data_IF_371519959335
#
_entry.id   IF_371519959335
#
_cell.length_a   1.000
_cell.length_b   1.000
_cell.length_c   1.000
_cell.angle_alpha   90.00
_cell.angle_beta   90.00
_cell.angle_gamma   90.00
#
_symmetry.space_group_name_H-M   'P 1'
#
loop_
_entity.id
_entity.type
_entity.pdbx_description
1 polymer ?
#
# COMPACT_ATOMS: atom_id res chain seq x y z
N UNK A 1 9.18 18.74 14.98
CA UNK A 1 7.80 18.30 15.80
C UNK A 1 7.03 18.00 14.43
N UNK A 2 7.23 18.67 13.00
CA UNK A 2 6.54 17.76 11.84
C UNK A 2 6.78 16.60 11.31
N UNK A 3 8.23 16.25 11.26
CA UNK A 3 8.56 15.04 10.51
C UNK A 3 8.51 13.61 10.92
N UNK A 4 8.34 13.44 12.62
CA UNK A 4 8.05 12.49 12.94
C UNK A 4 6.47 12.32 12.75
N UNK A 5 5.56 13.38 13.12
CA UNK A 5 4.14 12.70 12.74
C UNK A 5 3.48 13.01 10.88
N UNK A 6 4.20 13.09 10.12
CA UNK A 6 4.81 12.99 8.84
C UNK A 6 4.95 11.35 8.90
N UNK A 7 5.71 10.61 9.33
CA UNK A 7 6.36 9.56 9.15
C UNK A 7 5.52 8.98 9.70
N UNK A 8 4.65 8.88 10.96
CA UNK A 8 3.91 8.21 11.49
C UNK A 8 2.67 8.02 10.16
N UNK A 9 2.04 9.23 10.44
CA UNK A 9 1.38 9.09 9.18
C UNK A 9 1.48 8.60 7.83
N UNK A 10 2.65 8.77 7.18
CA UNK A 10 2.76 7.76 6.10
C UNK A 10 2.89 6.39 6.18
N UNK A 11 3.47 5.32 7.37
CA UNK A 11 3.40 4.29 7.83
C UNK A 11 2.45 3.87 8.08
N UNK A 12 1.41 4.55 8.55
CA UNK A 12 0.23 4.07 9.15
C UNK A 12 -0.74 3.75 7.15
N UNK A 13 -0.50 4.82 6.60
CA UNK A 13 -1.15 4.67 5.49
C UNK A 13 -0.54 3.66 4.21
N UNK A 14 0.62 3.82 4.61
CA UNK A 14 1.29 2.43 3.89
C UNK A 14 0.87 1.24 4.11
N UNK A 15 1.13 0.77 5.81
CA UNK A 15 0.51 -0.42 6.30
C UNK A 15 -0.89 -0.57 5.82
N UNK A 16 -1.67 -0.04 6.25
CA UNK A 16 -3.26 -0.12 5.84
C UNK A 16 -3.54 -0.28 4.53
N UNK A 17 -2.88 0.61 3.16
CA UNK A 17 -3.20 0.48 2.36
C UNK A 17 -3.02 -0.58 1.50
N UNK A 18 -1.43 -1.11 1.41
CA UNK A 18 -0.81 -2.21 1.43
C UNK A 18 -1.35 -3.29 1.63
N UNK A 19 -2.14 -3.41 3.32
CA UNK A 19 -2.66 -4.55 3.83
C UNK A 19 -3.48 -5.29 3.14
N UNK A 20 -4.80 -3.64 2.30
CA UNK A 20 -6.19 -3.66 1.83
C UNK A 20 -5.51 -4.32 0.64
N UNK A 21 -4.69 -3.90 -0.50
CA UNK A 21 -4.15 -4.40 -1.63
C UNK A 21 -3.77 -5.80 -1.42
N UNK A 22 -2.81 -5.85 -0.51
CA UNK A 22 -2.30 -7.70 -0.56
C UNK A 22 -3.25 -8.84 -0.12
N UNK A 23 -4.56 -7.87 0.72
CA UNK A 23 -5.60 -9.08 1.49
C UNK A 23 -6.59 -9.02 -0.11
N UNK A 24 -6.67 -7.97 -0.73
CA UNK A 24 -7.68 -7.85 -1.37
C UNK A 24 -9.14 -7.97 -1.21
N UNK A 25 -9.14 -6.74 0.23
CA UNK A 25 -10.09 -6.83 0.68
C UNK A 25 -11.27 -5.86 -0.43
N UNK A 26 -12.35 -6.61 -0.20
CA UNK A 26 -13.54 -5.93 -1.38
C UNK A 26 -13.24 -6.21 -2.90
N UNK A 27 -12.12 -6.77 -3.19
CA UNK A 27 -11.93 -6.51 -4.43
C UNK A 27 -11.13 -4.74 -4.87
N UNK A 28 -10.36 -4.54 -3.69
CA UNK A 28 -9.38 -3.34 -4.18
C UNK A 28 -8.41 -3.67 -4.98
N UNK A 29 -7.54 -4.92 -4.73
CA UNK A 29 -6.43 -4.93 -6.25
C UNK A 29 -7.57 -5.34 -7.28
N UNK A 30 -8.74 -5.68 -7.69
CA UNK A 30 -9.32 -5.83 -8.78
C UNK A 30 -9.98 -4.27 -9.57
N UNK A 31 -10.28 -3.87 -8.44
CA UNK A 31 -10.79 -1.93 -8.37
C UNK A 31 -9.50 -0.99 -9.03
N UNK A 32 -8.00 -1.28 -8.25
CA UNK A 32 -6.62 -0.55 -8.32
C UNK A 32 -6.32 -1.20 -9.91
N UNK A 33 -6.91 -2.39 -10.30
CA UNK A 33 -6.50 -3.34 -11.92
C UNK A 33 -7.00 -2.46 -13.04
N UNK A 34 -8.15 -2.48 -12.39
CA UNK A 34 -9.61 -1.89 -13.40
C UNK A 34 -9.20 -0.02 -13.40
N UNK A 35 -8.75 0.54 -12.82
CA UNK A 35 -8.71 2.29 -12.50
C UNK A 35 -7.17 2.11 -13.64
N UNK A 36 -6.35 0.87 -12.86
CA UNK A 36 -5.16 1.57 -13.63
C UNK A 36 -5.16 0.98 -15.46
N UNK A 37 -5.83 0.31 -15.54
CA UNK A 37 -6.06 -0.24 -17.01
C UNK A 37 -6.69 1.20 -17.80
N UNK A 38 -7.45 1.74 -17.15
CA UNK A 38 -7.98 3.38 -18.08
C UNK A 38 -6.53 4.39 -18.01
N UNK A 39 -5.75 3.91 -17.81
CA UNK A 39 -4.74 4.95 -17.03
C UNK A 39 -3.47 4.21 -18.18
N UNK A 40 -3.44 2.84 -18.38
CA UNK A 40 -2.56 2.37 -19.78
C UNK A 40 -1.03 2.36 -19.23
N UNK A 41 -0.96 2.54 -17.43
CA UNK A 41 0.71 2.73 -17.27
C UNK A 41 0.96 1.63 -15.92
N UNK A 42 -0.02 0.77 -15.37
CA UNK A 42 0.15 0.15 -14.61
C UNK A 42 -0.51 -1.28 -14.85
N UNK A 43 -0.08 -2.75 -13.76
CA UNK A 43 0.44 -4.00 -14.05
C UNK A 43 -1.18 -4.67 -14.74
N UNK A 44 -0.67 -5.56 -15.49
CA UNK A 44 -1.72 -6.43 -16.32
C UNK A 44 -2.25 -7.33 -15.32
N UNK A 45 -2.18 -7.60 -14.06
CA UNK A 45 -2.32 -8.51 -13.67
C UNK A 45 -3.05 -8.14 -12.25
N UNK A 46 -3.63 -8.30 -11.04
CA UNK A 46 -4.49 -8.27 -9.73
C UNK A 46 -3.53 -8.33 -8.79
N UNK A 47 -2.58 -10.01 -9.29
CA UNK A 47 -2.00 -10.59 -8.55
C UNK A 47 -0.61 -9.49 -7.97
N UNK A 48 0.02 -8.85 -9.19
CA UNK A 48 0.88 -8.29 -9.32
C UNK A 48 0.59 -6.74 -8.31
N UNK A 49 -0.58 -6.25 -8.10
CA UNK A 49 -1.28 -5.45 -7.48
C UNK A 49 -1.30 -5.93 -6.28
N UNK A 50 -1.31 -7.02 -5.69
CA UNK A 50 -1.37 -7.75 -4.48
C UNK A 50 -0.06 -7.96 -4.02
N UNK A 51 0.77 -8.07 -4.45
CA UNK A 51 2.16 -8.24 -4.55
C UNK A 51 3.09 -6.90 -4.20
N UNK A 52 2.23 -5.70 -4.91
CA UNK A 52 2.73 -4.37 -4.51
C UNK A 52 2.22 -3.96 -3.12
N UNK A 53 0.97 -4.17 -2.97
CA UNK A 53 0.41 -3.86 -1.50
C UNK A 53 1.42 -4.35 -0.40
N UNK A 54 1.61 -5.88 -0.87
CA UNK A 54 2.45 -6.79 0.46
C UNK A 54 3.48 -5.68 0.27
N UNK A 55 4.28 -5.28 -0.01
CA UNK A 55 5.18 -4.68 0.00
C UNK A 55 5.57 -3.46 0.76
N UNK A 56 4.34 -2.71 0.30
CA UNK A 56 3.99 -1.35 0.86
C UNK A 56 3.50 -2.01 1.50
N UNK A 57 3.01 -2.84 2.52
CA UNK A 57 2.20 -2.78 3.69
C UNK A 57 3.83 -3.16 4.28
N UNK A 58 4.63 -3.98 3.90
CA UNK A 58 5.52 -4.35 4.97
C UNK A 58 6.97 -2.82 4.97
N UNK A 59 6.97 -2.23 4.26
CA UNK A 59 7.53 -1.04 3.89
C UNK A 59 6.87 0.58 4.87
N UNK A 60 5.16 0.04 5.24
CA UNK A 60 4.65 0.64 6.42
C UNK A 60 4.74 -0.01 7.34
N UNK A 61 4.87 -0.71 7.72
CA UNK A 61 5.52 -1.88 9.06
C UNK A 61 6.69 -0.98 9.71
N UNK A 62 8.02 -1.62 8.57
CA UNK A 62 9.05 -1.13 8.83
C UNK A 62 9.11 0.41 9.06
N UNK A 63 8.80 1.30 8.50
CA UNK A 63 8.47 2.43 9.07
C UNK A 63 8.00 3.06 10.62
N UNK A 64 6.53 2.06 10.92
CA UNK A 64 6.28 2.39 12.24
C UNK A 64 7.29 1.94 13.19
N UNK A 65 7.99 0.59 13.03
CA UNK A 65 8.95 0.03 13.88
C UNK A 65 10.06 1.12 13.97
N UNK A 66 10.32 1.81 12.82
CA UNK A 66 11.93 2.50 13.00
C UNK A 66 11.36 3.85 13.60
N UNK A 67 9.96 4.52 13.87
CA UNK A 67 9.10 5.82 14.58
C UNK A 67 9.01 5.35 15.98
N UNK A 68 8.53 4.48 16.69
CA UNK A 68 8.83 3.70 17.44
C UNK A 68 9.66 3.87 18.76
N UNK A 69 10.74 3.40 17.89
CA UNK A 69 11.87 3.26 18.29
C UNK A 69 12.53 4.58 18.68
#
# INVERSE_FOLDING_TARGET
>A
MNGYAIQLMWGVVTLIGGGLLAANVRGAADWFQAMSYAYRSWPTSAITCRVMGGVLALIGAGTLLSAGR
#
